data_IF_584614636395
#
_entry.id   IF_584614636395
#
_cell.length_a   1.000
_cell.length_b   1.000
_cell.length_c   1.000
_cell.angle_alpha   90.00
_cell.angle_beta   90.00
_cell.angle_gamma   90.00
#
_symmetry.space_group_name_H-M   'P 1'
#
loop_
_entity.id
_entity.type
_entity.pdbx_description
1 polymer ?
#
# COMPACT_ATOMS: atom_id res chain seq x y z
N UNK A 1 6.68 -19.42 -9.69
CA UNK A 1 7.21 -19.12 -8.74
C UNK A 1 8.72 -19.95 -8.97
N UNK A 2 9.35 -19.23 -9.95
CA UNK A 2 11.00 -19.90 -10.14
C UNK A 2 12.03 -19.39 -9.86
N UNK A 3 11.90 -18.03 -9.13
CA UNK A 3 12.91 -17.65 -8.00
C UNK A 3 13.25 -17.55 -6.73
N UNK A 4 13.13 -19.20 -6.23
CA UNK A 4 13.63 -19.74 -5.08
C UNK A 4 14.39 -19.84 -4.88
N UNK A 5 15.90 -19.61 -5.42
CA UNK A 5 16.80 -19.82 -5.49
C UNK A 5 17.79 -18.08 -4.74
N UNK A 6 16.59 -16.96 -5.28
CA UNK A 6 17.23 -15.83 -5.03
C UNK A 6 17.90 -15.30 -3.35
N UNK A 7 17.64 -16.16 -2.67
CA UNK A 7 18.19 -15.87 -0.90
C UNK A 7 19.79 -17.00 -1.16
N UNK A 8 20.10 -17.46 -2.19
CA UNK A 8 21.82 -17.85 -2.29
C UNK A 8 21.97 -16.63 -2.49
N UNK A 9 21.76 -15.48 -3.18
CA UNK A 9 22.72 -14.50 -3.73
C UNK A 9 22.13 -12.99 -2.65
N UNK A 10 20.92 -13.20 -2.46
CA UNK A 10 20.77 -11.82 -1.18
C UNK A 10 20.47 -12.25 0.06
N UNK A 11 21.01 -11.49 0.96
CA UNK A 11 21.11 -12.22 2.26
C UNK A 11 19.36 -12.08 3.17
N UNK A 12 18.35 -13.04 3.32
CA UNK A 12 17.33 -12.92 3.86
C UNK A 12 17.05 -12.59 4.82
N UNK A 13 17.93 -12.08 5.79
CA UNK A 13 17.70 -11.48 6.80
C UNK A 13 17.43 -9.78 6.56
N UNK A 14 18.02 -9.01 5.12
CA UNK A 14 18.14 -7.66 5.42
C UNK A 14 16.78 -7.08 3.86
N UNK A 15 17.13 -8.76 3.20
CA UNK A 15 16.25 -8.84 1.54
C UNK A 15 14.31 -8.29 1.95
N UNK A 16 14.19 -10.12 3.43
CA UNK A 16 13.14 -9.83 3.60
C UNK A 16 12.21 -8.43 4.26
N UNK A 17 12.97 -8.05 5.08
CA UNK A 17 12.75 -6.21 5.64
C UNK A 17 12.43 -5.62 4.64
N UNK A 18 13.69 -5.74 3.70
CA UNK A 18 13.79 -4.42 2.69
C UNK A 18 12.06 -5.01 2.08
N UNK A 19 11.89 -5.78 1.35
CA UNK A 19 11.13 -6.30 0.49
C UNK A 19 9.40 -6.21 0.95
N UNK A 20 9.07 -6.41 2.69
CA UNK A 20 7.90 -5.86 3.10
C UNK A 20 7.88 -4.26 3.41
N UNK A 21 9.02 -3.72 3.60
CA UNK A 21 9.02 -2.39 4.21
C UNK A 21 8.78 -1.40 3.06
N UNK A 22 9.53 -1.87 1.63
CA UNK A 22 9.10 -1.35 0.26
C UNK A 22 7.80 -1.08 0.07
N UNK A 23 6.83 -2.31 -0.04
CA UNK A 23 5.43 -2.77 -0.15
C UNK A 23 4.59 -1.52 0.83
N UNK A 24 4.93 -1.77 2.14
CA UNK A 24 4.53 -0.91 3.06
C UNK A 24 4.04 0.21 2.58
N UNK A 25 5.81 1.18 2.37
CA UNK A 25 5.31 2.24 1.84
C UNK A 25 4.87 2.85 0.79
N UNK A 26 5.11 2.01 -0.07
CA UNK A 26 4.58 1.81 -1.50
C UNK A 26 2.92 2.09 -1.08
N UNK A 27 2.14 0.76 -0.67
CA UNK A 27 0.82 1.14 -0.33
C UNK A 27 0.57 2.16 0.65
N UNK A 28 1.26 2.58 1.37
CA UNK A 28 0.60 3.69 2.13
C UNK A 28 1.03 5.31 1.19
N UNK A 29 2.02 5.45 0.00
CA UNK A 29 1.89 6.15 -1.04
C UNK A 29 0.71 6.46 -1.86
N UNK A 30 0.08 5.34 -2.38
CA UNK A 30 -0.97 4.64 -3.55
C UNK A 30 -2.07 5.44 -2.55
N UNK A 31 -2.30 4.74 -1.05
CA UNK A 31 -3.41 5.59 -0.77
C UNK A 31 -3.61 7.33 -0.23
N UNK A 32 -2.08 8.05 0.03
CA UNK A 32 -2.64 8.94 0.20
C UNK A 32 -2.64 10.31 -0.78
N UNK A 33 -1.62 9.23 -2.33
CA UNK A 33 -2.44 9.89 -3.59
C UNK A 33 -4.01 9.87 -3.52
N UNK A 34 -4.57 8.72 -3.67
CA UNK A 34 -5.67 8.49 -3.82
C UNK A 34 -6.29 9.27 -2.80
N UNK A 35 -6.02 9.53 -1.44
CA UNK A 35 -6.90 10.23 -0.43
C UNK A 35 -6.76 11.64 -1.48
N UNK A 36 -5.73 12.44 -1.89
CA UNK A 36 -5.24 13.71 -1.80
C UNK A 36 -6.10 13.98 -3.85
N UNK A 37 -6.01 13.68 -4.48
CA UNK A 37 -6.34 13.18 -5.67
C UNK A 37 -7.77 12.46 -6.42
N UNK A 38 -8.51 12.27 -5.38
CA UNK A 38 -10.01 11.97 -5.66
C UNK A 38 -11.02 12.66 -4.11
N UNK A 39 -12.46 13.02 -4.74
CA UNK A 39 -13.19 13.22 -3.96
C UNK A 39 -14.06 12.34 -2.87
N UNK A 40 -13.50 11.30 -4.15
CA UNK A 40 -15.05 10.36 -3.05
C UNK A 40 -14.28 9.75 -1.85
N UNK A 41 -12.77 9.86 -1.91
CA UNK A 41 -12.44 9.01 -0.90
C UNK A 41 -12.35 9.87 0.64
N UNK A 42 -12.53 11.35 0.18
CA UNK A 42 -12.53 12.41 1.19
C UNK A 42 -14.35 12.47 1.65
N UNK A 43 -14.63 12.51 0.91
CA UNK A 43 -16.30 11.93 1.01
C UNK A 43 -16.24 10.83 2.02
N UNK A 44 -15.81 9.42 1.26
CA UNK A 44 -16.17 8.52 2.34
C UNK A 44 -15.55 8.43 3.66
N UNK A 45 -15.02 9.14 4.68
CA UNK A 45 -13.82 9.56 5.47
C UNK A 45 -14.69 11.01 5.90
N UNK A 46 -15.04 11.62 5.69
CA UNK A 46 -16.02 12.47 6.13
C UNK A 46 -17.53 12.10 6.62
N UNK A 47 -18.19 11.07 6.32
CA UNK A 47 -19.24 10.08 6.55
C UNK A 47 -20.25 10.95 6.11
N UNK A 48 -21.63 10.26 7.03
CA UNK A 48 -22.76 11.33 6.84
C UNK A 48 -23.37 11.07 5.79
N UNK A 49 -22.83 10.32 4.44
CA UNK A 49 -23.97 11.06 3.38
C UNK A 49 -24.96 10.49 3.76
N UNK A 50 -26.57 10.81 4.06
CA UNK A 50 -28.09 10.00 4.18
C UNK A 50 -28.66 10.69 3.12
N UNK A 51 -28.94 9.68 2.16
CA UNK A 51 -29.52 9.78 0.97
C UNK A 51 -31.34 10.03 1.33
N UNK A 52 -31.49 11.32 0.89
CA UNK A 52 -32.59 11.92 1.46
C UNK A 52 -33.75 11.57 -0.21
N UNK A 53 -34.66 10.57 0.43
CA UNK A 53 -35.27 10.11 -0.66
C UNK A 53 -36.68 9.67 0.25
#
# INVERSE_FOLDING_TARGET
MNQGKIWTIVNPSVGIPLLLGSVAVTALLVHAAILTHTTWVAAFMQGGTKLIH
#
